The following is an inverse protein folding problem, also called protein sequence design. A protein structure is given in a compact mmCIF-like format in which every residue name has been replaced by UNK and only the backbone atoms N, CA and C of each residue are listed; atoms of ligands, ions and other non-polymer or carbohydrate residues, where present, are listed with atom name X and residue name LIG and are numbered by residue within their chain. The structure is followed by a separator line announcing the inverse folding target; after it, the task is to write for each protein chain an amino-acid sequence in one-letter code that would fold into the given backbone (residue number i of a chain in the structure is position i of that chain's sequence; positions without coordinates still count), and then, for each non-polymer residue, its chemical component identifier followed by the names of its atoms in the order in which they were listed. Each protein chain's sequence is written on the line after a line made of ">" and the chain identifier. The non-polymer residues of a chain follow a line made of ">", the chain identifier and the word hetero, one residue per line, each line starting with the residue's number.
data_IF_205433808180
#
_entry.id   IF_205433808180
#
_cell.length_a   1.000
_cell.length_b   1.000
_cell.length_c   1.000
_cell.angle_alpha   90.00
_cell.angle_beta   90.00
_cell.angle_gamma   90.00
#
_symmetry.space_group_name_H-M   'P 1'
#
loop_
_entity.id
_entity.type
_entity.pdbx_description
1 polymer ?
#
# COMPACT_ATOMS: atom_id res chain seq x y z
N UNK A 1 -2.69 5.45 -8.49
CA UNK A 1 -3.35 4.20 -9.21
C UNK A 1 -4.68 4.02 -8.19
N UNK A 2 -6.26 4.20 -8.80
CA UNK A 2 -7.16 3.65 -8.35
C UNK A 2 -7.30 2.35 -7.81
N UNK A 3 -7.19 1.77 -6.66
CA UNK A 3 -7.33 0.41 -6.21
C UNK A 3 -6.15 0.33 -5.67
N UNK A 4 -5.22 0.67 -5.28
CA UNK A 4 -4.29 0.60 -4.07
C UNK A 4 -4.27 0.83 -2.86
N UNK A 5 -5.46 0.53 -2.12
CA UNK A 5 -6.21 0.18 -0.96
C UNK A 5 -7.00 -0.51 -0.80
N UNK A 6 -6.51 -1.43 0.46
CA UNK A 6 -7.24 -3.27 0.31
C UNK A 6 -7.55 -3.15 1.91
N UNK A 7 -8.62 -3.82 2.33
CA UNK A 7 -8.85 -3.73 3.67
C UNK A 7 -9.53 -2.37 4.54
N UNK A 8 -10.39 -2.56 5.23
CA UNK A 8 -11.36 -1.87 6.03
C UNK A 8 -10.59 -1.45 7.34
N UNK A 9 -10.82 -2.27 8.30
CA UNK A 9 -10.30 -2.30 9.29
C UNK A 9 -8.14 -2.97 9.61
N UNK A 10 -7.93 -3.63 8.70
CA UNK A 10 -6.24 -3.77 8.69
C UNK A 10 -6.61 -3.55 7.35
N UNK A 11 -5.31 -2.21 6.81
CA UNK A 11 -5.69 -1.29 5.45
C UNK A 11 -4.04 -1.49 5.24
N UNK A 12 -4.03 -2.21 3.91
CA UNK A 12 -2.73 -2.09 2.75
C UNK A 12 -3.16 -1.64 2.03
N UNK A 13 -2.16 -0.16 1.78
CA UNK A 13 -2.30 1.04 0.91
C UNK A 13 -0.76 0.59 -0.10
N UNK A 14 -0.24 0.30 -1.18
CA UNK A 14 0.87 -0.14 -2.14
C UNK A 14 1.11 1.38 -2.87
N UNK A 15 2.57 1.82 -2.91
CA UNK A 15 3.02 2.55 -3.73
C UNK A 15 4.38 2.62 -4.13
N UNK A 16 4.74 2.88 -5.81
CA UNK A 16 5.95 2.71 -6.25
C UNK A 16 5.80 2.05 -7.76
N UNK A 17 6.48 2.09 -8.51
CA UNK A 17 6.36 1.15 -9.98
C UNK A 17 7.92 0.49 -9.89
N UNK A 18 7.21 -0.77 -10.66
CA UNK A 18 8.83 -1.92 -10.65
C UNK A 18 10.42 -1.43 -11.64
N UNK A 19 10.12 0.14 -11.77
CA UNK A 19 11.43 0.44 -12.04
C UNK A 19 11.74 1.82 -11.75
N UNK A 20 10.73 2.30 -10.88
CA UNK A 20 10.55 3.47 -9.81
C UNK A 20 11.74 3.55 -9.45
N UNK A 21 12.45 4.39 -8.87
CA UNK A 21 13.21 4.74 -7.23
C UNK A 21 12.99 3.97 -6.21
N UNK A 22 11.80 3.84 -5.99
CA UNK A 22 11.43 2.50 -4.51
C UNK A 22 9.95 2.02 -4.95
N UNK A 23 9.78 1.13 -4.50
CA UNK A 23 8.78 0.64 -4.25
C UNK A 23 8.13 0.42 -2.71
N UNK A 24 6.78 0.19 -2.56
CA UNK A 24 6.78 0.25 -0.99
C UNK A 24 5.16 0.15 -0.83
N UNK A 25 5.08 -0.20 0.76
CA UNK A 25 3.40 -0.24 1.21
C UNK A 25 3.14 0.36 2.61
N UNK A 26 2.09 1.10 2.96
CA UNK A 26 2.06 1.41 4.13
C UNK A 26 0.73 0.20 4.67
N UNK A 27 0.95 -0.40 6.09
CA UNK A 27 0.19 -1.37 6.71
C UNK A 27 -0.69 -0.67 8.06
N UNK A 28 -1.75 -0.28 7.86
CA UNK A 28 -2.29 0.37 9.10
C UNK A 28 -3.28 -0.68 10.04
N UNK A 29 -3.38 -0.38 10.92
CA UNK A 29 -4.52 -1.39 11.70
C UNK A 29 -4.15 -2.50 12.17
N UNK A 30 -2.67 -2.21 12.77
CA UNK A 30 -1.33 -3.29 13.72
C UNK A 30 -1.80 -3.37 15.08
N UNK A 31 -2.26 -4.31 15.94
CA UNK A 31 -2.79 -3.97 17.07
C UNK A 31 -1.26 -3.85 18.04
#
# INVERSE_FOLDING_TARGET
>A
MSGNTFGTLFCVTNFGESHGPAIGCVIDGCP
#
